data_IF_374278437493
#
_entry.id   IF_374278437493
#
_cell.length_a   1.000
_cell.length_b   1.000
_cell.length_c   1.000
_cell.angle_alpha   90.00
_cell.angle_beta   90.00
_cell.angle_gamma   90.00
#
_symmetry.space_group_name_H-M   'P 1'
#
loop_
_entity.id
_entity.type
_entity.pdbx_description
1 polymer ?
#
# COMPACT_ATOMS: atom_id res chain seq x y z
N UNK A 1 0.07 16.32 -25.11
CA UNK A 1 -0.12 14.89 -25.61
C UNK A 1 0.24 13.96 -24.26
N UNK A 2 -0.72 13.08 -23.96
CA UNK A 2 -0.30 12.06 -23.17
C UNK A 2 0.79 11.05 -23.56
N UNK A 3 1.40 10.97 -22.50
CA UNK A 3 2.68 10.27 -22.87
C UNK A 3 2.25 8.63 -22.87
N UNK A 4 2.23 8.33 -24.05
CA UNK A 4 2.02 6.53 -24.41
C UNK A 4 2.90 5.84 -23.16
N UNK A 5 3.65 6.06 -22.26
CA UNK A 5 4.17 5.28 -21.81
C UNK A 5 3.58 4.93 -20.53
N UNK A 6 2.69 5.91 -19.75
CA UNK A 6 2.43 5.28 -18.60
C UNK A 6 1.41 3.96 -18.98
N UNK A 7 0.52 4.17 -19.77
CA UNK A 7 -0.30 2.77 -20.08
C UNK A 7 0.93 1.36 -19.88
N UNK A 8 1.59 1.31 -20.78
CA UNK A 8 2.72 0.50 -20.78
C UNK A 8 3.32 0.14 -19.25
N UNK A 9 3.61 1.17 -18.41
CA UNK A 9 4.39 1.03 -17.06
C UNK A 9 3.65 -0.08 -15.93
N UNK A 10 1.71 0.63 -16.88
CA UNK A 10 0.76 0.32 -15.37
C UNK A 10 0.39 -1.16 -15.99
N UNK A 11 0.85 -1.37 -17.29
CA UNK A 11 0.19 -2.66 -17.59
C UNK A 11 1.34 -4.10 -17.20
N UNK A 12 2.53 -3.68 -16.86
CA UNK A 12 3.79 -4.96 -16.78
C UNK A 12 3.47 -5.06 -15.30
N UNK A 13 3.22 -4.40 -14.62
CA UNK A 13 3.20 -4.33 -12.85
C UNK A 13 2.27 -4.53 -12.12
N UNK A 14 1.23 -5.07 -12.89
CA UNK A 14 -0.42 -5.18 -12.28
C UNK A 14 -0.10 -6.76 -12.17
N UNK A 15 0.36 -7.30 -12.25
CA UNK A 15 0.25 -9.32 -11.82
C UNK A 15 0.49 -9.37 -10.21
N UNK A 16 1.73 -8.36 -9.69
CA UNK A 16 2.25 -8.22 -8.17
C UNK A 16 1.15 -7.37 -7.53
N UNK A 17 0.49 -6.41 -8.04
CA UNK A 17 -0.51 -5.82 -7.39
C UNK A 17 -1.84 -6.43 -7.25
N UNK A 18 -2.17 -7.19 -8.66
CA UNK A 18 -2.99 -8.23 -8.20
C UNK A 18 -2.94 -9.24 -7.37
N UNK A 19 -1.49 -10.02 -7.71
CA UNK A 19 -1.28 -10.94 -6.19
C UNK A 19 -1.37 -10.99 -4.87
N UNK A 20 -1.11 -9.19 -4.62
CA UNK A 20 -1.08 -8.76 -3.41
C UNK A 20 -2.87 -8.31 -3.24
N UNK A 21 -3.13 -7.36 -3.87
CA UNK A 21 -4.80 -7.68 -3.88
C UNK A 21 -5.76 -8.81 -3.36
N UNK A 22 -5.04 -9.60 -4.22
CA UNK A 22 -6.45 -11.09 -4.03
C UNK A 22 -5.70 -12.39 -2.64
N UNK A 23 -4.39 -11.13 -2.43
CA UNK A 23 -4.52 -11.91 -0.90
C UNK A 23 -3.48 -13.52 -1.45
N UNK A 24 -3.03 -13.23 -2.43
CA UNK A 24 -2.55 -14.50 -3.36
C UNK A 24 -0.68 -14.73 -2.92
N UNK A 25 -0.38 -15.73 -1.66
CA UNK A 25 0.92 -15.88 -1.09
C UNK A 25 1.09 -17.01 -2.53
N UNK A 26 0.65 -17.74 -3.41
CA UNK A 26 1.46 -18.69 -4.09
C UNK A 26 1.60 -17.51 -5.69
N UNK A 27 0.81 -17.22 -6.07
CA UNK A 27 0.81 -16.03 -7.09
C UNK A 27 2.38 -15.17 -6.85
N UNK A 28 2.26 -14.53 -5.75
CA UNK A 28 3.41 -13.78 -5.07
C UNK A 28 4.63 -14.45 -5.05
N UNK A 29 4.36 -15.20 -4.66
CA UNK A 29 5.96 -15.89 -4.14
C UNK A 29 6.25 -16.47 -6.19
N UNK A 30 5.71 -16.86 -6.75
CA UNK A 30 5.99 -17.32 -8.15
C UNK A 30 7.01 -16.19 -8.46
N UNK A 31 5.84 -14.86 -8.43
CA UNK A 31 6.74 -13.35 -8.98
C UNK A 31 7.83 -12.74 -8.25
N UNK A 32 7.88 -13.19 -6.97
CA UNK A 32 9.16 -12.79 -6.89
C UNK A 32 10.23 -13.83 -6.81
N UNK A 33 10.32 -15.30 -7.30
CA UNK A 33 11.43 -15.65 -7.65
C UNK A 33 11.42 -15.26 -8.80
N UNK A 34 10.93 -14.81 -9.78
CA UNK A 34 11.32 -14.02 -10.94
C UNK A 34 12.59 -13.12 -11.03
N UNK A 35 12.14 -12.26 -10.19
CA UNK A 35 13.43 -11.15 -9.57
C UNK A 35 12.76 -9.94 -10.18
N UNK A 36 11.31 -9.77 -9.87
CA UNK A 36 10.62 -8.89 -10.57
C UNK A 36 11.17 -7.40 -9.51
N UNK A 37 10.76 -6.29 -10.38
CA UNK A 37 11.05 -5.03 -9.98
C UNK A 37 9.89 -4.56 -8.41
N UNK A 38 10.36 -4.78 -7.60
CA UNK A 38 9.35 -3.88 -6.27
C UNK A 38 9.37 -3.16 -6.03
N UNK A 39 10.14 -1.95 -6.02
CA UNK A 39 10.30 -0.29 -5.48
C UNK A 39 9.48 0.62 -7.12
N UNK A 40 9.19 1.11 -6.82
CA UNK A 40 8.42 2.28 -7.94
C UNK A 40 6.84 1.90 -7.81
N UNK A 41 6.62 1.41 -7.35
CA UNK A 41 4.89 0.58 -7.38
C UNK A 41 4.42 0.75 -6.15
N UNK A 42 4.81 1.24 -4.96
CA UNK A 42 3.86 1.15 -3.84
C UNK A 42 3.53 0.13 -3.01
N UNK A 43 4.03 -1.61 -3.45
CA UNK A 43 3.65 -2.38 -3.18
C UNK A 43 2.87 -2.72 -1.90
N UNK A 44 3.35 -2.17 -0.84
CA UNK A 44 2.60 -1.72 0.37
C UNK A 44 1.44 -1.61 0.33
N UNK A 45 0.82 -1.10 -0.54
CA UNK A 45 -0.55 0.28 -0.33
C UNK A 45 -1.64 -0.83 -0.09
N UNK A 46 -2.52 0.17 0.52
CA UNK A 46 -3.73 -1.18 1.04
C UNK A 46 -4.69 -1.60 -0.38
N UNK A 47 -5.15 -2.64 -1.15
CA UNK A 47 -5.48 -2.97 -1.82
C UNK A 47 -6.96 -1.88 -2.53
N UNK A 48 -6.84 -1.49 -3.27
CA UNK A 48 -8.37 -0.69 -4.17
C UNK A 48 -8.90 -1.35 -4.91
N UNK A 49 -10.27 -1.58 -4.66
CA UNK A 49 -11.27 -1.98 -5.90
C UNK A 49 -12.31 -1.11 -5.76
N UNK A 50 -12.17 -0.19 -7.25
CA UNK A 50 -13.01 0.75 -7.28
C UNK A 50 -15.10 0.88 -7.46
N UNK A 51 -14.88 -0.51 -7.42
CA UNK A 51 -16.57 -1.14 -7.71
C UNK A 51 -17.01 -1.43 -6.41
N UNK A 52 -18.39 -0.99 -5.83
CA UNK A 52 -19.08 -1.27 -4.76
C UNK A 52 -18.52 -1.97 -3.04
N UNK A 53 -18.69 -1.19 -2.00
CA UNK A 53 -18.19 -1.67 -0.98
C UNK A 53 -17.14 -2.74 -0.76
N UNK A 54 -16.07 -2.41 -1.14
CA UNK A 54 -14.51 -3.48 -0.87
C UNK A 54 -14.69 -3.69 0.83
N UNK A 55 -14.94 -4.68 1.32
CA UNK A 55 -15.06 -5.16 2.72
C UNK A 55 -14.10 -6.35 2.96
N UNK A 56 -12.89 -6.32 3.12
CA UNK A 56 -12.16 -7.40 3.32
C UNK A 56 -12.55 -8.42 4.45
N UNK A 57 -12.00 -9.74 3.90
CA UNK A 57 -12.41 -10.48 5.13
C UNK A 57 -11.47 -10.83 5.95
N UNK A 58 -11.86 -11.32 7.14
CA UNK A 58 -10.58 -11.85 8.13
C UNK A 58 -9.63 -12.55 7.75
N UNK A 59 -9.92 -13.14 6.61
CA UNK A 59 -9.05 -14.16 6.31
C UNK A 59 -7.66 -13.27 4.99
N UNK A 60 -8.70 -12.71 4.11
CA UNK A 60 -7.95 -11.83 3.63
C UNK A 60 -7.02 -10.31 4.29
N UNK A 61 -7.30 -10.12 5.08
CA UNK A 61 -6.71 -9.19 6.22
C UNK A 61 -5.16 -10.20 6.67
N UNK A 62 -5.43 -10.97 7.23
CA UNK A 62 -4.64 -12.39 7.72
C UNK A 62 -3.26 -12.41 6.08
N UNK A 63 -3.96 -12.44 5.59
CA UNK A 63 -3.17 -12.98 4.01
C UNK A 63 -2.31 -11.93 3.58
N UNK A 64 -2.84 -10.26 3.38
CA UNK A 64 -2.53 -9.24 3.52
C UNK A 64 -1.35 -9.11 4.51
N UNK A 65 -1.38 -8.70 5.32
CA UNK A 65 -0.18 -9.10 6.73
C UNK A 65 0.82 -10.10 6.59
N UNK A 66 0.40 -11.32 6.18
CA UNK A 66 1.60 -12.25 5.64
C UNK A 66 1.95 -11.72 4.43
N UNK A 67 1.62 -11.40 3.68
CA UNK A 67 2.10 -11.05 2.59
C UNK A 67 3.22 -9.73 2.36
N UNK A 68 3.21 -8.66 3.17
CA UNK A 68 3.47 -7.32 3.50
C UNK A 68 4.59 -7.53 4.55
N UNK A 69 4.62 -8.86 5.85
CA UNK A 69 5.51 -9.06 6.16
C UNK A 69 7.09 -10.23 5.34
N UNK A 70 6.28 -10.80 4.47
CA UNK A 70 7.09 -10.94 3.71
C UNK A 70 8.02 -10.11 2.47
N UNK A 71 7.17 -9.19 2.18
CA UNK A 71 7.75 -7.70 0.97
C UNK A 71 8.98 -7.30 2.17
N UNK A 72 8.42 -6.49 3.25
CA UNK A 72 9.47 -6.34 4.18
C UNK A 72 10.80 -6.96 4.31
N UNK A 73 10.76 -8.23 4.94
CA UNK A 73 11.57 -9.25 5.41
C UNK A 73 12.61 -9.22 3.66
N UNK A 74 12.27 -8.93 2.87
CA UNK A 74 12.96 -8.95 1.30
C UNK A 74 13.58 -7.83 1.30
N UNK A 75 12.60 -7.07 1.29
CA UNK A 75 13.34 -4.95 0.82
C UNK A 75 12.32 -4.07 1.93
N UNK A 76 12.92 -4.37 3.49
CA UNK A 76 12.48 -2.81 4.86
C UNK A 76 12.08 -1.42 3.85
N UNK A 77 12.88 -1.29 2.83
CA UNK A 77 12.70 0.41 1.99
C UNK A 77 11.34 0.33 1.17
N UNK A 78 10.56 -0.71 1.11
CA UNK A 78 9.14 -0.58 0.90
C UNK A 78 8.28 0.06 1.90
N UNK A 79 8.36 -0.12 2.83
CA UNK A 79 7.70 0.31 4.02
C UNK A 79 7.27 2.40 4.25
N UNK A 80 8.38 3.08 3.20
CA UNK A 80 8.35 4.03 3.28
C UNK A 80 8.44 4.88 1.83
N UNK A 81 7.84 4.07 1.28
CA UNK A 81 7.67 4.29 -0.65
C UNK A 81 7.16 5.25 -1.11
N UNK A 82 7.41 6.28 -1.83
CA UNK A 82 6.05 7.24 -2.47
C UNK A 82 6.68 6.60 -4.12
N UNK A 83 5.18 7.20 -4.45
CA UNK A 83 5.29 6.64 -6.23
C UNK A 83 6.24 7.27 -6.77
N UNK A 84 7.03 8.75 -6.43
CA UNK A 84 8.02 9.43 -7.04
C UNK A 84 7.74 9.95 -8.49
N UNK A 85 6.08 9.88 -8.75
CA UNK A 85 5.95 10.96 -9.83
C UNK A 85 4.77 12.14 -9.07
N UNK A 86 5.42 13.35 -8.58
CA UNK A 86 4.64 14.70 -8.74
C UNK A 86 3.48 14.55 -7.61
N UNK A 87 2.54 13.98 -7.90
CA UNK A 87 2.09 13.62 -6.48
C UNK A 87 2.30 12.50 -5.77
N UNK A 88 2.77 13.14 -4.58
CA UNK A 88 3.65 11.88 -4.17
C UNK A 88 2.92 11.30 -2.94
N UNK A 89 2.31 10.15 -3.84
CA UNK A 89 1.55 9.39 -3.21
C UNK A 89 2.57 8.32 -2.15
N UNK A 90 2.79 8.44 -0.95
CA UNK A 90 2.73 7.49 0.01
C UNK A 90 2.47 6.24 0.54
N UNK A 91 3.24 5.01 0.79
CA UNK A 91 2.40 3.96 1.13
C UNK A 91 1.25 4.24 2.74
N UNK A 92 1.71 5.06 3.31
CA UNK A 92 1.56 5.84 4.53
C UNK A 92 -0.02 6.13 4.34
N UNK A 93 -0.55 7.30 2.73
CA UNK A 93 -1.25 7.69 2.62
C UNK A 93 -2.38 6.89 2.39
N UNK A 94 -2.29 5.58 1.85
CA UNK A 94 -3.30 4.46 1.34
C UNK A 94 -4.01 4.12 3.09
N UNK A 95 -2.97 3.85 3.86
CA UNK A 95 -3.63 3.49 5.20
C UNK A 95 -4.72 4.85 5.68
N UNK A 96 -4.50 6.15 5.35
CA UNK A 96 -5.18 7.62 5.20
C UNK A 96 -6.60 7.15 5.12
N UNK A 97 -6.56 6.85 3.98
CA UNK A 97 -7.48 7.18 2.89
C UNK A 97 -8.33 5.89 2.68
N UNK A 98 -7.93 4.77 3.24
CA UNK A 98 -8.56 3.52 2.88
C UNK A 98 -8.26 2.48 4.38
N UNK A 99 -7.98 3.03 5.60
CA UNK A 99 -7.40 2.66 6.81
C UNK A 99 -9.24 2.47 7.39
N UNK A 100 -10.65 2.55 7.25
CA UNK A 100 -11.67 2.46 7.47
C UNK A 100 -12.45 1.22 6.87
N UNK A 101 -11.70 0.50 5.81
CA UNK A 101 -12.27 -0.24 5.11
C UNK A 101 -11.65 -1.69 6.06
N UNK A 102 -10.54 -1.48 6.28
CA UNK A 102 -10.12 -2.44 7.30
C UNK A 102 -10.32 -2.67 9.12
N UNK A 103 -10.22 -4.04 9.01
CA UNK A 103 -10.65 -4.20 10.51
C UNK A 103 -9.50 -2.98 11.36
N UNK A 104 -9.63 -2.71 13.11
CA UNK A 104 -9.21 -2.34 13.47
C UNK A 104 -7.52 -2.89 13.82
N UNK A 105 -7.29 -4.06 14.05
CA UNK A 105 -6.51 -5.14 14.57
C UNK A 105 -5.60 -5.16 13.27
N UNK A 106 -6.24 -5.43 11.91
CA UNK A 106 -5.08 -5.05 10.93
C UNK A 106 -4.52 -3.93 10.78
N UNK A 107 -5.66 -2.81 10.76
CA UNK A 107 -4.87 -1.77 10.40
C UNK A 107 -3.60 -1.30 11.49
N UNK A 108 -3.74 -1.95 12.91
CA UNK A 108 -2.63 -1.84 14.27
C UNK A 108 -1.42 -2.25 13.45
N UNK A 109 -1.54 -3.49 12.94
CA UNK A 109 -0.46 -4.52 12.42
C UNK A 109 -0.25 -3.84 11.86
N UNK A 110 -0.18 -3.50 10.43
CA UNK A 110 -0.12 -2.93 9.14
C UNK A 110 0.59 -1.79 9.49
N UNK A 111 -0.21 -0.33 10.39
CA UNK A 111 1.21 0.46 10.44
C UNK A 111 2.27 0.29 11.38
N UNK A 112 2.18 -0.23 12.61
CA UNK A 112 3.08 -1.00 13.03
C UNK A 112 4.46 -1.40 12.21
N UNK A 113 3.87 -2.22 11.42
CA UNK A 113 5.00 -2.43 10.18
C UNK A 113 5.54 -1.93 9.51
N UNK A 114 4.85 -0.74 9.11
CA UNK A 114 5.25 0.35 8.01
C UNK A 114 6.47 1.29 8.76
N UNK A 115 5.90 1.85 9.90
CA UNK A 115 6.26 2.76 11.58
C UNK A 115 8.09 2.24 11.31
N UNK A 116 7.55 0.49 12.09
CA UNK A 116 9.21 -0.46 12.83
C UNK A 116 9.99 -0.65 11.48
N UNK A 117 9.68 0.05 10.08
CA UNK A 117 10.67 -0.17 9.15
C UNK A 117 10.78 0.67 8.33
N UNK A 118 10.73 2.34 9.35
CA UNK A 118 11.15 3.54 8.95
C UNK A 118 9.89 4.20 8.22
N UNK A 119 8.91 4.17 7.79
CA UNK A 119 7.92 4.50 7.16
C UNK A 119 7.85 6.05 8.13
N UNK A 120 8.07 7.65 7.18
CA UNK A 120 7.55 8.33 7.84
C UNK A 120 6.42 8.73 7.78
N UNK A 121 5.60 8.64 8.85
CA UNK A 121 3.99 8.92 8.97
C UNK A 121 3.92 10.64 8.93
N UNK A 122 4.78 11.65 8.71
CA UNK A 122 5.22 12.56 8.83
C UNK A 122 5.27 13.65 7.21
N UNK A 123 5.81 12.16 6.40
CA UNK A 123 5.73 12.28 4.67
C UNK A 123 4.85 13.33 4.31
N UNK A 124 5.01 14.58 3.59
CA UNK A 124 3.89 15.42 2.86
C UNK A 124 4.05 15.06 1.60
N UNK A 125 2.90 14.86 0.52
CA UNK A 125 3.21 14.89 -0.64
C UNK A 125 3.16 16.29 -1.10
N UNK A 126 3.21 16.15 -2.88
CA UNK A 126 3.09 17.39 -3.19
C UNK A 126 2.56 18.62 -3.05
N UNK A 127 0.97 18.18 -2.46
CA UNK A 127 0.72 19.55 -2.34
C UNK A 127 1.07 20.03 -0.75
N UNK A 128 1.88 19.07 0.02
CA UNK A 128 2.25 19.60 1.28
C UNK A 128 0.99 18.72 2.36
N UNK A 129 0.39 18.02 1.87
CA UNK A 129 -0.90 17.03 2.57
C UNK A 129 0.08 15.83 3.32
N UNK A 130 0.10 15.41 4.43
CA UNK A 130 0.42 14.22 5.09
C UNK A 130 -0.31 13.69 5.09
N UNK A 131 -0.17 12.03 5.62
CA UNK A 131 -0.77 11.32 5.59
C UNK A 131 -2.29 11.82 6.98
N UNK A 132 -1.92 12.44 8.02
CA UNK A 132 -2.55 13.08 8.34
C UNK A 132 -4.14 13.96 8.23
N UNK A 133 -3.79 14.86 7.09
CA UNK A 133 -4.88 15.45 6.15
C UNK A 133 -5.25 14.64 5.53
N UNK A 134 -5.18 13.89 5.18
CA UNK A 134 -5.91 12.51 3.95
C UNK A 134 -6.70 12.07 5.38
N UNK A 135 -6.15 11.29 6.59
CA UNK A 135 -7.10 10.83 7.33
C UNK A 135 -8.41 11.57 8.03
N UNK A 136 -7.98 13.40 8.44
CA UNK A 136 -8.97 13.85 8.90
C UNK A 136 -10.20 14.05 7.75
N UNK A 137 -10.04 14.07 6.62
CA UNK A 137 -10.44 14.01 5.22
C UNK A 137 -11.40 13.01 5.05
N UNK A 138 -10.85 11.53 4.92
CA UNK A 138 -11.59 10.37 4.67
C UNK A 138 -12.44 9.91 6.07
N UNK A 139 -12.03 10.62 7.53
CA UNK A 139 -12.65 10.09 8.57
C UNK A 139 -12.06 8.28 9.24
N UNK A 140 -11.01 8.74 8.59
CA UNK A 140 -10.07 7.13 9.09
C UNK A 140 -9.09 8.08 10.89
N UNK A 141 -9.98 8.20 11.79
CA UNK A 141 -9.54 8.59 13.09
C UNK A 141 -8.67 7.90 13.99
N UNK A 142 -8.42 6.39 13.26
CA UNK A 142 -7.11 5.41 13.68
C UNK A 142 -5.84 6.14 13.22
N UNK A 143 -5.69 6.63 11.99
CA UNK A 143 -4.44 6.87 11.64
C UNK A 143 -4.36 8.55 12.07
N UNK A 144 -5.07 9.39 12.66
CA UNK A 144 -4.67 10.18 13.29
C UNK A 144 -3.85 10.39 14.46
N UNK A 145 -4.30 8.99 15.49
CA UNK A 145 -3.97 8.75 16.51
C UNK A 145 -2.55 7.94 16.77
N UNK A 146 -1.93 7.49 15.66
CA UNK A 146 -0.82 7.08 15.46
C UNK A 146 0.63 8.04 15.56
#
# INVERSE_FOLDING_TARGET
>A
GADMNAADILSQHRPLQVAVAAGNQAALGLLMARNVQLRGFMIMQLPFEAEVTFRPTPALESQLLCIYRRLIQHDSTLADEGNGWGSFDHVMRSAAIRGREYSPAFLDSYLDLLVGNGANIMAADGDGQTAFHWAAFAGAHRVIHW
#
